data_IF_071644828590
#
_entry.id   IF_071644828590
#
_cell.length_a   1.000
_cell.length_b   1.000
_cell.length_c   1.000
_cell.angle_alpha   90.00
_cell.angle_beta   90.00
_cell.angle_gamma   90.00
#
_symmetry.space_group_name_H-M   'P 1'
#
loop_
_entity.id
_entity.type
_entity.pdbx_description
1 polymer ?
#
# COMPACT_ATOMS: atom_id res chain seq x y z
N UNK A 1 16.31 34.65 30.01
CA UNK A 1 15.44 34.33 28.72
C UNK A 1 15.89 33.55 27.94
N UNK A 2 16.95 32.93 27.92
CA UNK A 2 17.44 32.05 27.04
C UNK A 2 17.82 30.72 27.56
N UNK A 3 18.08 31.10 28.85
CA UNK A 3 17.87 29.59 29.83
C UNK A 3 16.45 28.87 29.83
N UNK A 4 14.99 29.77 29.55
CA UNK A 4 13.92 28.83 29.60
C UNK A 4 13.74 28.84 28.04
N UNK A 5 14.32 29.33 27.01
CA UNK A 5 14.22 28.82 25.98
C UNK A 5 14.65 26.91 25.87
N UNK A 6 15.90 26.84 26.33
CA UNK A 6 16.49 25.42 26.43
C UNK A 6 15.37 25.02 27.42
N UNK A 7 15.19 24.97 28.57
CA UNK A 7 13.87 24.53 29.75
C UNK A 7 12.65 23.80 28.42
N UNK A 8 12.24 25.00 28.01
CA UNK A 8 11.10 24.45 26.47
C UNK A 8 11.27 23.33 25.61
N UNK A 9 12.08 23.61 24.78
CA UNK A 9 13.05 23.00 24.21
C UNK A 9 13.50 21.13 24.70
N UNK A 10 13.90 21.15 25.52
CA UNK A 10 13.78 19.94 26.41
C UNK A 10 12.96 19.50 26.98
N UNK A 11 11.53 20.35 27.58
CA UNK A 11 10.68 19.87 27.57
C UNK A 11 9.66 19.08 26.40
N UNK A 12 9.99 19.73 25.00
CA UNK A 12 9.27 19.42 23.86
C UNK A 12 10.14 18.01 23.21
N UNK A 13 11.18 18.07 24.05
CA UNK A 13 12.02 16.51 23.56
C UNK A 13 12.02 15.45 24.74
N UNK A 14 11.49 16.09 25.51
CA UNK A 14 11.14 15.02 26.62
C UNK A 14 10.31 13.50 26.19
N UNK A 15 9.12 13.40 25.19
CA UNK A 15 8.62 12.52 24.84
C UNK A 15 9.71 11.57 24.14
N UNK A 16 10.28 12.38 23.45
CA UNK A 16 11.89 11.85 22.04
C UNK A 16 12.15 10.83 22.88
N UNK A 17 12.18 9.26 21.96
CA UNK A 17 13.58 8.61 21.65
C UNK A 17 14.96 9.23 22.40
N UNK A 18 15.64 8.56 22.86
CA UNK A 18 17.15 9.19 23.54
C UNK A 18 18.23 8.44 22.62
N UNK A 19 18.25 8.44 21.19
CA UNK A 19 18.60 8.38 20.22
C UNK A 19 19.85 9.17 19.92
N UNK A 20 20.61 9.26 19.53
CA UNK A 20 22.32 9.94 18.53
C UNK A 20 21.41 11.22 18.32
N UNK A 21 20.31 10.17 16.83
CA UNK A 21 19.82 11.22 15.66
C UNK A 21 19.09 12.25 16.56
N UNK A 22 18.21 11.95 17.41
CA UNK A 22 17.37 12.94 18.34
C UNK A 22 17.80 14.11 19.11
N UNK A 23 19.05 13.76 20.00
CA UNK A 23 19.63 14.28 20.02
C UNK A 23 20.65 15.48 19.25
N UNK A 24 21.23 15.33 18.16
CA UNK A 24 21.38 16.06 16.98
C UNK A 24 20.23 16.86 16.53
N UNK A 25 18.99 16.70 16.51
CA UNK A 25 17.94 17.27 15.82
C UNK A 25 17.57 18.35 17.28
N UNK A 26 17.58 17.44 18.47
CA UNK A 26 17.01 18.34 19.50
C UNK A 26 18.55 19.88 19.35
N UNK A 27 19.62 19.72 19.08
CA UNK A 27 20.27 20.66 18.91
C UNK A 27 20.19 21.65 17.75
N UNK A 28 19.86 21.21 16.49
CA UNK A 28 20.04 22.18 15.54
C UNK A 28 18.60 22.95 15.61
N UNK A 29 17.16 22.41 16.34
CA UNK A 29 16.03 23.35 16.82
C UNK A 29 16.24 24.81 17.58
N UNK A 30 16.98 23.78 18.73
CA UNK A 30 17.86 25.01 19.64
C UNK A 30 18.60 25.95 19.75
N UNK A 31 19.42 25.52 18.52
CA UNK A 31 20.69 26.89 18.07
C UNK A 31 19.87 27.63 17.28
N UNK A 32 18.59 27.36 15.91
CA UNK A 32 17.76 28.19 14.91
C UNK A 32 16.86 28.89 16.16
N UNK A 33 16.54 28.40 16.86
CA UNK A 33 15.48 29.24 17.89
C UNK A 33 16.32 30.28 19.05
N UNK A 34 17.84 30.08 19.18
CA UNK A 34 18.34 30.46 20.02
C UNK A 34 18.71 32.26 18.93
N UNK A 35 19.42 31.51 17.65
CA UNK A 35 19.53 32.52 17.04
C UNK A 35 18.68 33.50 16.53
N UNK A 36 17.17 32.97 16.34
CA UNK A 36 16.02 33.66 15.86
C UNK A 36 15.56 34.97 17.10
N UNK A 37 15.94 34.12 18.23
CA UNK A 37 15.83 34.98 19.69
C UNK A 37 16.99 36.14 19.44
N UNK A 38 18.09 35.53 19.01
CA UNK A 38 18.99 37.09 19.47
C UNK A 38 19.07 37.94 18.02
N UNK A 39 18.61 37.68 16.88
CA UNK A 39 18.15 38.57 16.22
C UNK A 39 16.65 39.16 16.17
N UNK A 40 15.65 39.28 17.20
CA UNK A 40 14.55 39.88 17.72
C UNK A 40 15.25 40.79 18.98
N UNK A 41 16.02 40.29 19.89
CA UNK A 41 16.62 41.43 20.35
C UNK A 41 17.72 42.26 19.66
N UNK A 42 18.11 42.08 19.00
CA UNK A 42 19.16 42.53 17.91
C UNK A 42 18.04 43.95 16.91
N UNK A 43 16.74 43.19 16.70
CA UNK A 43 15.48 44.42 16.21
C UNK A 43 14.96 45.42 17.32
N UNK A 44 15.82 45.10 18.67
CA UNK A 44 14.84 45.89 19.68
C UNK A 44 13.95 45.17 20.09
N UNK A 45 13.25 44.31 20.22
CA UNK A 45 11.94 43.79 20.54
C UNK A 45 12.41 43.42 22.53
N UNK A 46 11.62 43.75 23.02
CA UNK A 46 11.92 43.18 24.31
C UNK A 46 12.16 41.46 24.47
N UNK A 47 12.78 41.40 25.85
CA UNK A 47 12.95 39.95 26.29
C UNK A 47 12.43 39.07 26.01
N UNK A 48 11.13 39.25 26.69
CA UNK A 48 9.76 38.38 26.52
C UNK A 48 8.47 38.61 25.15
N UNK A 49 8.69 39.49 24.44
CA UNK A 49 8.52 39.17 22.74
C UNK A 49 9.12 38.48 22.03
N UNK A 50 10.25 38.36 21.96
CA UNK A 50 11.38 37.82 21.45
C UNK A 50 10.78 36.50 21.73
N UNK A 51 10.91 35.61 22.84
CA UNK A 51 10.78 34.60 23.36
C UNK A 51 9.40 34.40 23.21
N UNK A 52 8.52 34.68 23.09
CA UNK A 52 6.97 34.31 22.43
C UNK A 52 7.21 33.87 21.22
N UNK A 53 7.93 35.27 20.25
CA UNK A 53 7.90 35.04 18.69
C UNK A 53 9.06 33.67 17.97
N UNK A 54 9.75 33.25 18.84
CA UNK A 54 10.72 32.66 19.13
C UNK A 54 10.21 31.04 19.14
N UNK A 55 9.38 30.94 20.16
CA UNK A 55 8.34 29.65 20.78
C UNK A 55 7.55 29.23 19.35
N UNK A 56 6.37 30.41 18.98
CA UNK A 56 5.64 30.38 18.20
C UNK A 56 6.09 29.69 16.59
N UNK A 57 7.62 29.92 16.70
CA UNK A 57 8.01 29.33 15.32
C UNK A 57 8.77 27.93 15.23
N UNK A 58 8.76 27.12 16.51
CA UNK A 58 8.55 25.97 16.60
C UNK A 58 7.89 25.09 16.17
N UNK A 59 6.53 25.10 16.30
CA UNK A 59 5.43 24.54 16.57
C UNK A 59 5.47 23.52 17.05
N UNK A 60 4.45 22.63 16.70
CA UNK A 60 4.23 21.23 17.84
C UNK A 60 5.06 19.92 17.00
N UNK A 61 6.40 19.82 17.41
CA UNK A 61 7.24 18.94 16.85
C UNK A 61 7.10 18.09 17.79
N UNK A 62 6.43 17.39 18.85
CA UNK A 62 6.45 16.23 19.83
C UNK A 62 6.01 15.39 18.89
N UNK A 63 4.85 15.11 18.30
CA UNK A 63 4.06 14.06 17.53
C UNK A 63 4.78 14.18 16.50
N UNK A 64 5.37 15.18 15.54
CA UNK A 64 6.17 14.52 14.27
C UNK A 64 7.56 13.74 15.03
N UNK A 65 8.28 14.29 15.95
CA UNK A 65 9.56 13.53 16.99
C UNK A 65 9.54 12.23 16.83
N UNK A 66 8.25 11.68 17.61
CA UNK A 66 7.69 10.71 18.44
C UNK A 66 7.01 9.65 17.15
N UNK A 67 6.32 10.26 16.05
CA UNK A 67 6.11 9.10 14.87
C UNK A 67 7.01 8.70 14.06
N UNK A 68 8.40 10.22 13.80
CA UNK A 68 9.63 9.57 12.89
C UNK A 68 10.27 8.56 13.05
N UNK A 69 10.59 8.68 14.34
CA UNK A 69 11.48 7.41 15.35
C UNK A 69 11.31 6.01 15.67
N UNK A 70 9.68 6.01 15.55
CA UNK A 70 9.24 5.07 15.84
C UNK A 70 9.23 3.97 14.61
N UNK A 71 9.75 4.44 13.13
CA UNK A 71 10.09 3.97 12.20
C UNK A 71 11.69 3.38 12.05
N UNK A 72 12.18 3.76 13.13
CA UNK A 72 14.01 3.35 13.63
C UNK A 72 14.77 2.71 14.40
N UNK A 73 13.72 2.47 15.32
CA UNK A 73 13.63 1.63 16.65
C UNK A 73 13.53 0.43 15.71
N UNK A 74 14.79 -0.76 15.63
CA UNK A 74 14.72 -1.97 15.05
C UNK A 74 13.57 -2.74 15.96
N UNK A 75 12.41 -3.33 15.53
CA UNK A 75 11.57 -4.24 15.98
C UNK A 75 12.46 -5.34 16.92
N UNK A 76 12.47 -5.90 17.69
CA UNK A 76 12.88 -7.12 17.86
C UNK A 76 12.82 -8.34 17.06
N UNK A 77 13.33 -8.94 16.72
CA UNK A 77 13.45 -10.11 15.43
C UNK A 77 12.49 -10.88 15.65
N UNK A 78 10.99 -10.31 15.07
CA UNK A 78 9.95 -10.73 14.70
C UNK A 78 10.65 -11.86 13.49
N UNK A 79 10.15 -12.86 13.20
CA UNK A 79 10.49 -13.86 12.03
C UNK A 79 10.15 -12.62 10.88
N UNK A 80 10.98 -12.26 10.03
CA UNK A 80 10.50 -11.27 9.00
C UNK A 80 10.68 -12.67 7.77
N UNK A 81 9.41 -12.91 6.95
CA UNK A 81 9.53 -13.84 6.42
C UNK A 81 10.37 -13.83 4.92
N UNK A 82 11.75 -14.18 4.77
CA UNK A 82 12.92 -13.59 4.49
C UNK A 82 12.58 -13.27 3.37
N UNK A 83 12.89 -11.80 2.78
CA UNK A 83 13.41 -10.98 1.81
C UNK A 83 13.77 -11.83 0.85
N UNK A 84 13.01 -12.18 0.24
CA UNK A 84 13.44 -13.36 -1.21
C UNK A 84 14.01 -12.20 -2.07
N UNK A 85 15.33 -12.56 -3.26
CA UNK A 85 15.81 -11.48 -3.81
C UNK A 85 15.31 -11.32 -4.97
N UNK A 86 14.72 -10.26 -4.89
CA UNK A 86 13.97 -9.75 -5.71
C UNK A 86 14.09 -10.49 -7.49
N UNK A 87 15.36 -10.96 -8.02
CA UNK A 87 15.40 -11.61 -9.41
C UNK A 87 14.97 -12.90 -9.15
N UNK A 88 14.66 -13.81 -7.81
CA UNK A 88 13.99 -15.22 -7.66
C UNK A 88 12.79 -15.13 -8.51
N UNK A 89 12.01 -13.44 -7.78
CA UNK A 89 11.00 -13.46 -8.57
C UNK A 89 9.99 -13.45 -10.22
N UNK A 90 11.15 -12.44 -10.46
CA UNK A 90 11.30 -12.24 -11.68
C UNK A 90 11.67 -13.74 -12.50
N UNK A 91 12.87 -14.53 -12.69
CA UNK A 91 13.21 -15.73 -12.78
C UNK A 91 11.72 -17.00 -12.46
N UNK A 92 11.22 -16.87 -11.35
CA UNK A 92 9.90 -17.83 -11.18
C UNK A 92 8.41 -16.88 -12.22
N UNK A 93 8.72 -16.00 -12.54
CA UNK A 93 8.12 -15.50 -13.52
C UNK A 93 8.08 -15.55 -14.84
N UNK A 94 9.42 -15.82 -15.28
CA UNK A 94 9.73 -15.62 -16.75
C UNK A 94 9.42 -17.23 -16.84
N UNK A 95 10.27 -18.27 -16.09
CA UNK A 95 9.94 -19.24 -15.88
C UNK A 95 8.29 -20.12 -16.40
N UNK A 96 7.55 -19.17 -15.30
CA UNK A 96 6.04 -19.45 -15.57
C UNK A 96 5.03 -19.07 -16.69
N UNK A 97 5.72 -18.23 -17.53
CA UNK A 97 5.41 -17.91 -18.95
C UNK A 97 6.06 -18.21 -20.20
N UNK A 98 7.37 -19.07 -19.76
CA UNK A 98 8.12 -20.21 -20.38
C UNK A 98 7.06 -21.94 -20.38
N UNK A 99 6.94 -21.83 -19.45
CA UNK A 99 6.37 -23.11 -18.63
C UNK A 99 5.02 -22.95 -20.42
N UNK A 100 4.07 -21.81 -19.48
CA UNK A 100 2.83 -21.60 -20.40
C UNK A 100 2.81 -21.58 -21.96
N UNK A 101 4.21 -20.99 -22.37
CA UNK A 101 4.45 -20.70 -23.78
C UNK A 101 4.64 -22.51 -24.79
N UNK A 102 5.30 -23.68 -23.68
CA UNK A 102 5.89 -24.46 -23.84
C UNK A 102 4.62 -25.79 -23.67
N UNK A 103 3.95 -25.02 -23.17
CA UNK A 103 2.43 -26.09 -22.63
C UNK A 103 1.73 -26.37 -24.27
N UNK A 104 1.90 -26.00 -25.30
CA UNK A 104 1.43 -26.44 -26.40
C UNK A 104 1.93 -27.43 -27.17
N UNK A 105 3.71 -27.67 -26.93
CA UNK A 105 4.30 -28.36 -27.32
C UNK A 105 3.85 -30.21 -27.13
N UNK A 106 3.74 -30.69 -25.84
CA UNK A 106 3.09 -31.94 -25.55
C UNK A 106 1.76 -32.82 -26.10
N UNK A 107 1.00 -31.51 -26.27
CA UNK A 107 -0.84 -31.46 -26.80
C UNK A 107 -0.72 -31.94 -28.38
N UNK A 108 0.50 -31.07 -28.92
CA UNK A 108 0.97 -31.59 -30.76
C UNK A 108 1.04 -33.04 -30.39
N UNK A 109 2.30 -33.54 -29.64
CA UNK A 109 2.58 -34.87 -29.83
C UNK A 109 2.32 -36.10 -29.12
N UNK A 110 1.35 -35.62 -28.14
CA UNK A 110 0.46 -36.45 -26.98
C UNK A 110 -0.89 -37.45 -27.41
N UNK A 111 -1.60 -38.20 -28.50
CA UNK A 111 -2.92 -38.27 -29.14
C UNK A 111 -3.81 -38.76 -28.07
N UNK A 112 -3.35 -39.44 -27.13
CA UNK A 112 -4.61 -39.65 -25.90
C UNK A 112 -4.32 -38.91 -24.86
N UNK A 113 -3.59 -38.32 -24.37
CA UNK A 113 -3.46 -38.16 -22.64
C UNK A 113 -2.91 -36.57 -22.69
N UNK A 114 -2.98 -35.88 -24.03
CA UNK A 114 -1.92 -34.25 -23.97
C UNK A 114 -2.91 -33.55 -23.61
N UNK A 115 -4.49 -33.96 -23.56
CA UNK A 115 -5.18 -32.73 -22.88
C UNK A 115 -5.07 -32.73 -21.41
N UNK A 116 -5.32 -33.99 -20.72
CA UNK A 116 -4.98 -33.99 -19.11
C UNK A 116 -3.73 -33.50 -18.71
N UNK A 117 -2.33 -33.63 -19.36
CA UNK A 117 -1.27 -33.11 -19.34
C UNK A 117 -0.90 -31.61 -19.20
N UNK A 118 -2.18 -30.85 -20.27
CA UNK A 118 -1.96 -29.60 -20.40
C UNK A 118 -3.00 -28.85 -19.48
N UNK A 119 -3.75 -29.45 -18.69
CA UNK A 119 -4.51 -28.51 -17.69
C UNK A 119 -3.66 -28.89 -15.80
N UNK A 120 -2.50 -30.31 -15.87
CA UNK A 120 -2.25 -30.18 -14.84
C UNK A 120 -0.92 -29.41 -15.30
N UNK A 121 -0.12 -28.86 -16.35
CA UNK A 121 0.93 -28.06 -15.99
C UNK A 121 0.48 -26.69 -16.06
N UNK A 122 -0.59 -26.16 -16.75
CA UNK A 122 -1.79 -25.12 -16.20
C UNK A 122 -1.82 -24.90 -14.63
N UNK A 123 -2.63 -26.20 -13.90
CA UNK A 123 -2.69 -25.70 -12.83
C UNK A 123 -1.31 -25.62 -11.93
N UNK A 124 -0.20 -26.33 -12.59
CA UNK A 124 1.12 -25.77 -11.54
C UNK A 124 2.01 -24.65 -12.01
N UNK A 125 1.94 -23.86 -13.22
CA UNK A 125 2.07 -22.59 -13.28
C UNK A 125 1.43 -21.38 -13.10
N UNK A 126 -0.07 -21.90 -12.88
CA UNK A 126 -0.97 -20.59 -12.53
C UNK A 126 -1.02 -20.79 -10.55
N UNK A 127 -0.71 -22.39 -10.12
CA UNK A 127 -0.39 -22.15 -8.45
C UNK A 127 1.00 -21.16 -8.23
N UNK A 128 2.34 -21.18 -9.26
CA UNK A 128 3.54 -20.41 -9.42
C UNK A 128 3.02 -19.02 -9.79
N UNK A 129 2.35 -18.67 -9.95
CA UNK A 129 2.12 -17.40 -10.36
C UNK A 129 1.29 -16.59 -9.04
N UNK A 130 0.42 -17.63 -8.35
CA UNK A 130 0.16 -17.23 -7.03
C UNK A 130 0.53 -17.31 -5.96
N UNK A 131 1.29 -18.49 -6.03
CA UNK A 131 2.40 -18.20 -4.40
C UNK A 131 3.10 -17.18 -4.68
N UNK A 132 3.99 -16.51 -6.11
CA UNK A 132 4.07 -15.11 -5.86
C UNK A 132 3.67 -14.53 -5.79
N UNK A 133 2.41 -13.96 -5.86
CA UNK A 133 1.56 -12.97 -5.83
C UNK A 133 1.15 -12.73 -4.04
N UNK A 134 0.38 -14.28 -3.71
CA UNK A 134 0.26 -14.19 -2.50
C UNK A 134 1.56 -14.45 -1.29
N UNK A 135 2.39 -14.60 -1.60
CA UNK A 135 3.66 -15.39 -0.37
C UNK A 135 4.53 -14.42 -0.68
N UNK A 136 5.38 -14.03 -2.33
CA UNK A 136 6.36 -13.23 -2.09
C UNK A 136 5.84 -11.50 -1.91
N UNK A 137 4.94 -11.47 -2.89
CA UNK A 137 4.62 -10.06 -2.87
C UNK A 137 4.29 -9.56 -1.47
N UNK A 138 3.88 -10.44 -0.30
CA UNK A 138 3.28 -9.71 1.14
C UNK A 138 4.30 -8.87 1.64
N UNK A 139 5.17 -9.40 1.13
CA UNK A 139 6.42 -8.05 1.63
C UNK A 139 7.00 -7.33 1.29
N UNK A 140 6.63 -6.84 -0.30
CA UNK A 140 7.11 -5.87 -1.32
C UNK A 140 6.05 -5.01 -1.04
N UNK A 141 4.54 -5.52 -1.58
CA UNK A 141 3.36 -4.60 -1.49
C UNK A 141 3.32 -3.40 -0.64
N UNK A 142 4.43 -3.17 0.34
CA UNK A 142 4.25 -1.81 0.78
C UNK A 142 4.66 -0.88 0.35
N UNK A 143 6.00 -1.03 -0.85
CA UNK A 143 7.14 -0.29 -1.69
C UNK A 143 6.75 0.11 -3.23
N UNK A 144 5.31 -0.49 -3.59
CA UNK A 144 4.89 -0.24 -4.98
C UNK A 144 3.37 0.14 -5.03
N UNK A 145 2.95 0.82 -3.75
CA UNK A 145 1.71 1.10 -3.57
C UNK A 145 1.86 2.57 -3.36
N UNK A 146 2.65 2.80 -3.06
CA UNK A 146 3.27 4.97 -3.18
C UNK A 146 2.98 5.74 -4.71
N UNK A 147 2.81 5.17 -5.08
CA UNK A 147 2.78 5.72 -6.55
C UNK A 147 1.09 4.80 -7.82
N UNK A 148 0.47 4.67 -7.19
CA UNK A 148 -0.85 4.79 -8.13
C UNK A 148 -1.77 5.20 -7.20
N UNK A 149 -1.87 6.87 -7.37
CA UNK A 149 -2.94 7.44 -6.92
C UNK A 149 -4.66 7.10 -6.67
N UNK A 150 -4.66 6.54 -5.78
CA UNK A 150 -5.93 6.61 -5.20
C UNK A 150 -5.58 7.73 -4.32
N UNK A 151 -5.79 9.09 -4.49
CA UNK A 151 -6.70 9.64 -4.59
C UNK A 151 -7.62 9.30 -3.15
N UNK A 152 -6.86 9.78 -1.76
CA UNK A 152 -7.67 10.10 -0.86
C UNK A 152 -9.10 10.69 -0.91
N UNK A 153 -10.08 10.79 -1.92
CA UNK A 153 -11.07 11.88 -1.78
C UNK A 153 -11.33 11.46 -0.39
N UNK A 154 -12.16 12.16 0.69
CA UNK A 154 -12.68 11.73 1.75
C UNK A 154 -13.48 10.97 1.84
N UNK A 155 -13.65 9.99 3.02
CA UNK A 155 -14.19 8.58 2.83
C UNK A 155 -15.74 9.11 2.74
N UNK A 156 -16.14 8.92 0.98
CA UNK A 156 -17.78 9.59 0.84
C UNK A 156 -18.09 7.91 1.19
N UNK A 157 -19.21 8.12 1.92
CA UNK A 157 -19.75 6.57 1.97
C UNK A 157 -20.50 6.38 0.53
N UNK A 158 -20.79 7.35 -0.73
CA UNK A 158 -20.97 6.71 -1.67
C UNK A 158 -19.82 6.04 -2.61
N UNK A 159 -18.62 5.56 -2.08
CA UNK A 159 -17.19 5.20 -2.63
C UNK A 159 -17.31 3.75 -1.91
N UNK A 160 -17.75 3.75 -1.08
CA UNK A 160 -17.55 2.51 -0.38
C UNK A 160 -19.15 1.84 -1.12
N UNK A 161 -20.10 2.13 -1.00
CA UNK A 161 -21.38 1.61 -1.49
C UNK A 161 -21.30 1.06 -3.04
N UNK A 162 -20.66 1.51 -4.11
CA UNK A 162 -19.89 1.98 -4.80
C UNK A 162 -19.15 0.36 -5.23
N UNK A 163 -18.34 0.28 -4.50
CA UNK A 163 -17.31 -1.04 -3.80
C UNK A 163 -17.99 -2.44 -3.39
N UNK A 164 -19.12 -1.84 -2.41
CA UNK A 164 -19.77 -3.12 -1.69
C UNK A 164 -20.88 -3.80 -2.95
N UNK A 165 -21.83 -2.99 -3.73
CA UNK A 165 -22.73 -2.83 -4.94
C UNK A 165 -21.64 -4.21 -6.27
N UNK A 166 -20.48 -3.12 -6.52
CA UNK A 166 -19.92 -4.02 -7.19
C UNK A 166 -19.33 -5.56 -7.14
N UNK A 167 -19.03 -5.75 -5.98
CA UNK A 167 -18.63 -6.76 -5.39
C UNK A 167 -19.68 -8.37 -4.79
N UNK A 168 -21.06 -7.06 -4.82
CA UNK A 168 -22.33 -8.58 -4.33
C UNK A 168 -22.78 -8.81 -6.13
N UNK A 169 -22.58 -7.80 -7.00
CA UNK A 169 -22.98 -7.75 -8.48
C UNK A 169 -21.79 -9.36 -9.23
N UNK A 170 -20.54 -9.64 -8.56
CA UNK A 170 -19.86 -9.97 -9.00
C UNK A 170 -20.24 -11.29 -8.15
N UNK A 171 -19.98 -11.56 -7.19
CA UNK A 171 -20.66 -12.94 -6.48
C UNK A 171 -21.63 -13.29 -6.73
N UNK A 172 -23.29 -12.50 -7.06
CA UNK A 172 -24.17 -13.26 -7.78
C UNK A 172 -23.99 -13.15 -9.12
N UNK A 173 -23.55 -12.80 -10.09
CA UNK A 173 -23.07 -13.63 -11.63
C UNK A 173 -22.56 -14.67 -11.47
N UNK A 174 -21.45 -14.70 -10.62
CA UNK A 174 -20.88 -16.44 -10.26
C UNK A 174 -21.93 -16.93 -9.96
N UNK A 175 -22.32 -16.79 -8.93
CA UNK A 175 -23.81 -18.17 -8.20
C UNK A 175 -24.62 -18.56 -9.60
N UNK A 176 -24.87 -17.44 -10.51
CA UNK A 176 -25.84 -17.69 -11.70
C UNK A 176 -25.38 -18.40 -12.28
N UNK A 177 -23.73 -17.75 -13.02
CA UNK A 177 -22.57 -18.98 -13.76
C UNK A 177 -22.90 -20.28 -13.48
N UNK A 178 -22.70 -20.70 -12.28
CA UNK A 178 -22.57 -21.80 -11.77
C UNK A 178 -23.82 -22.56 -11.72
N UNK A 179 -24.78 -21.81 -11.31
CA UNK A 179 -26.32 -22.72 -11.76
C UNK A 179 -26.69 -22.87 -12.81
N UNK A 180 -26.62 -21.80 -13.33
CA UNK A 180 -26.65 -22.16 -15.15
C UNK A 180 -25.76 -23.05 -16.12
N UNK A 181 -24.78 -23.01 -15.19
CA UNK A 181 -23.40 -23.62 -16.09
C UNK A 181 -23.69 -25.50 -15.80
N UNK A 182 -23.97 -25.75 -14.89
CA UNK A 182 -23.78 -27.00 -14.22
C UNK A 182 -25.38 -27.69 -14.50
N UNK A 183 -26.59 -26.63 -14.97
CA UNK A 183 -28.06 -27.00 -15.15
C UNK A 183 -27.83 -27.61 -16.99
N UNK A 184 -27.24 -26.90 -17.56
CA UNK A 184 -27.01 -27.00 -19.17
C UNK A 184 -26.22 -27.61 -19.26
N UNK A 185 -24.67 -27.98 -18.61
CA UNK A 185 -23.61 -28.85 -18.97
C UNK A 185 -23.22 -27.93 -19.99
N UNK A 186 -23.80 -27.17 -20.65
CA UNK A 186 -23.36 -25.83 -21.97
C UNK A 186 -21.79 -25.05 -21.66
N UNK A 187 -20.91 -25.42 -21.25
CA UNK A 187 -19.75 -24.87 -20.58
C UNK A 187 -19.22 -23.62 -21.60
N UNK A 188 -19.53 -24.04 -22.97
CA UNK A 188 -18.93 -22.97 -24.05
C UNK A 188 -19.79 -22.28 -24.42
N UNK A 189 -21.20 -22.18 -23.83
CA UNK A 189 -21.95 -21.23 -23.81
C UNK A 189 -21.69 -20.03 -22.80
N UNK A 190 -22.04 -20.92 -21.43
CA UNK A 190 -22.49 -20.21 -20.28
C UNK A 190 -21.34 -18.98 -19.47
N UNK A 191 -19.79 -18.96 -20.29
CA UNK A 191 -19.23 -17.97 -20.56
C UNK A 191 -19.36 -16.83 -20.94
N UNK A 192 -20.33 -16.51 -21.62
CA UNK A 192 -21.12 -15.14 -22.36
C UNK A 192 -21.81 -14.27 -21.05
N UNK A 193 -21.58 -14.61 -19.93
CA UNK A 193 -22.24 -14.52 -18.71
C UNK A 193 -21.17 -13.55 -18.24
N UNK A 194 -20.20 -13.77 -18.16
CA UNK A 194 -18.73 -13.12 -18.00
C UNK A 194 -18.84 -11.03 -18.37
N UNK A 195 -18.92 -11.31 -20.00
CA UNK A 195 -19.19 -9.57 -20.64
C UNK A 195 -20.39 -9.36 -20.28
N UNK A 196 -21.67 -9.99 -20.07
CA UNK A 196 -22.64 -9.16 -19.53
C UNK A 196 -22.41 -8.64 -18.29
N UNK A 197 -21.78 -9.12 -17.43
CA UNK A 197 -21.65 -8.68 -15.96
C UNK A 197 -20.94 -7.49 -16.17
N UNK A 198 -19.58 -7.50 -16.91
CA UNK A 198 -19.12 -6.47 -17.16
C UNK A 198 -19.51 -5.18 -17.74
N UNK A 199 -20.58 -5.60 -19.00
CA UNK A 199 -21.58 -4.41 -18.88
C UNK A 199 -22.29 -3.80 -18.06
N UNK A 200 -22.79 -5.14 -17.49
CA UNK A 200 -23.92 -4.43 -15.99
C UNK A 200 -23.47 -3.96 -14.96
N UNK A 201 -22.20 -3.52 -14.57
CA UNK A 201 -21.39 -2.90 -13.97
C UNK A 201 -21.13 -1.48 -14.72
N UNK A 202 -20.80 -1.57 -15.85
CA UNK A 202 -20.60 -0.06 -16.88
C UNK A 202 -21.78 0.82 -16.54
N UNK A 203 -22.91 -0.11 -16.57
CA UNK A 203 -24.19 0.62 -16.87
C UNK A 203 -24.66 1.14 -15.35
N UNK A 204 -24.59 0.10 -14.37
CA UNK A 204 -24.81 0.63 -12.91
C UNK A 204 -23.85 1.66 -12.46
N UNK A 205 -22.69 1.72 -12.73
CA UNK A 205 -21.04 2.77 -12.76
C UNK A 205 -22.09 4.40 -13.01
N UNK A 206 -22.97 4.42 -14.62
CA UNK A 206 -23.09 5.52 -15.59
C UNK A 206 -24.24 5.64 -15.00
N UNK A 207 -25.16 4.80 -14.39
CA UNK A 207 -26.38 5.05 -13.34
C UNK A 207 -26.03 5.87 -12.27
N UNK A 208 -25.13 5.58 -11.63
CA UNK A 208 -25.12 6.41 -10.47
C UNK A 208 -24.39 7.65 -11.17
N UNK A 209 -23.51 7.88 -11.58
CA UNK A 209 -22.95 8.83 -12.06
C UNK A 209 -23.99 10.13 -12.98
N UNK A 210 -24.78 9.58 -13.09
CA UNK A 210 -25.93 10.72 -13.76
C UNK A 210 -26.71 11.32 -13.00
N UNK A 211 -26.53 10.34 -11.49
CA UNK A 211 -28.03 11.07 -10.53
C UNK A 211 -26.94 11.85 -9.54
N UNK A 212 -25.67 11.89 -8.96
CA UNK A 212 -24.67 12.87 -8.86
C UNK A 212 -24.82 14.00 -9.95
#
# INVERSE_FOLDING_TARGET
MRDKLKTYIDYLFAGAPQTAATAETKAEILQNTLDKYDDLIAEGKTPEAAYSLAVSGIGDLGDFLTRGVRTEAPPAPSPSPRAQPSWLSSLLLALSIMLYICCVIPVIAGEKDGVVMMFIMIAIATGLIVFRGTFLRTGSRKQTDGQESRDETPDDPKTKLRKSINALISTLCLVFYFIISFATMAWYITWVIFPLSAAIQNIVKACFDLKD
#
